data_IF_720971182646
#
_entry.id   IF_720971182646
#
_cell.length_a   1.000
_cell.length_b   1.000
_cell.length_c   1.000
_cell.angle_alpha   90.00
_cell.angle_beta   90.00
_cell.angle_gamma   90.00
#
_symmetry.space_group_name_H-M   'P 1'
#
loop_
_entity.id
_entity.type
_entity.pdbx_description
1 polymer ?
#
# COMPACT_ATOMS: atom_id res chain seq x y z
N UNK A 1 -35.64 4.55 -23.91
CA UNK A 1 -34.79 3.87 -22.72
C UNK A 1 -33.30 3.83 -23.31
N UNK A 2 -32.22 4.84 -22.76
CA UNK A 2 -31.17 4.81 -23.11
C UNK A 2 -30.10 3.25 -22.20
N UNK A 3 -29.89 2.39 -22.92
CA UNK A 3 -29.40 1.11 -22.23
C UNK A 3 -28.15 2.05 -21.26
N UNK A 4 -28.14 1.31 -20.25
CA UNK A 4 -26.40 1.83 -19.52
C UNK A 4 -25.48 0.79 -20.08
N UNK A 5 -24.06 1.28 -19.79
CA UNK A 5 -23.00 0.46 -20.62
C UNK A 5 -22.62 -0.67 -19.42
N UNK A 6 -22.36 -1.48 -20.02
CA UNK A 6 -21.88 -2.89 -19.56
C UNK A 6 -21.06 -2.78 -18.04
N UNK A 7 -20.52 -1.43 -17.74
CA UNK A 7 -19.29 -1.14 -16.90
C UNK A 7 -20.51 -0.83 -15.88
N UNK A 8 -21.38 0.02 -15.56
CA UNK A 8 -22.40 0.28 -14.86
C UNK A 8 -23.37 -0.60 -14.29
N UNK A 9 -23.89 -1.32 -15.28
CA UNK A 9 -24.32 -2.32 -14.71
C UNK A 9 -24.69 -4.06 -14.85
N UNK A 10 -22.67 -3.81 -14.67
CA UNK A 10 -22.01 -5.08 -14.05
C UNK A 10 -21.80 -4.70 -12.63
N UNK A 11 -21.98 -6.06 -11.84
CA UNK A 11 -21.41 -6.51 -10.81
C UNK A 11 -20.03 -6.48 -10.11
N UNK A 12 -19.50 -5.14 -10.60
CA UNK A 12 -18.26 -5.03 -10.49
C UNK A 12 -17.80 -4.43 -9.20
N UNK A 13 -18.60 -4.80 -7.88
CA UNK A 13 -18.08 -3.16 -7.19
C UNK A 13 -17.83 -4.19 -6.36
N UNK A 14 -18.14 -5.63 -6.07
CA UNK A 14 -18.05 -7.03 -5.06
C UNK A 14 -18.29 -6.36 -3.86
N UNK A 15 -18.89 -5.42 -3.35
CA UNK A 15 -19.78 -5.38 -1.94
C UNK A 15 -20.43 -6.44 -1.36
N UNK A 16 -20.98 -7.33 -2.02
CA UNK A 16 -21.78 -8.85 -1.96
C UNK A 16 -20.38 -9.89 -1.62
N UNK A 17 -19.40 -9.73 -1.96
CA UNK A 17 -18.10 -10.47 -1.43
C UNK A 17 -18.21 -10.96 -0.16
N UNK A 18 -18.02 -11.80 0.14
CA UNK A 18 -17.51 -12.57 1.84
C UNK A 18 -16.21 -11.65 2.55
N UNK A 19 -15.43 -10.71 1.75
CA UNK A 19 -14.59 -9.90 2.08
C UNK A 19 -14.79 -8.91 2.95
N UNK A 20 -15.63 -8.25 2.47
CA UNK A 20 -16.66 -7.21 3.31
C UNK A 20 -17.38 -7.44 4.23
N UNK A 21 -17.47 -8.57 5.04
CA UNK A 21 -18.63 -9.29 5.78
C UNK A 21 -17.96 -8.71 6.93
N UNK A 22 -16.17 -8.65 7.55
CA UNK A 22 -15.85 -8.43 8.73
C UNK A 22 -16.01 -6.05 8.06
N UNK A 23 -16.05 -5.81 7.71
CA UNK A 23 -15.93 -4.51 7.42
C UNK A 23 -17.58 -3.71 7.92
N UNK A 24 -18.29 -4.78 7.27
CA UNK A 24 -20.03 -4.75 8.07
C UNK A 24 -20.05 -4.78 8.84
N UNK A 25 -19.78 -5.54 9.81
CA UNK A 25 -19.40 -5.78 11.28
C UNK A 25 -19.09 -4.72 12.04
N UNK A 26 -17.62 -4.17 11.86
CA UNK A 26 -16.99 -3.16 12.47
C UNK A 26 -18.10 -2.05 12.01
N UNK A 27 -18.85 -1.50 11.03
CA UNK A 27 -20.00 -0.68 10.68
C UNK A 27 -21.46 -0.41 11.23
N UNK A 28 -21.37 -1.91 11.65
CA UNK A 28 -23.13 -2.22 12.21
C UNK A 28 -22.06 -1.63 13.90
N UNK A 29 -21.07 -2.16 14.50
CA UNK A 29 -20.55 -2.20 15.97
C UNK A 29 -19.49 -2.29 16.48
N UNK A 30 -18.89 -0.68 15.92
CA UNK A 30 -17.28 -0.35 16.06
C UNK A 30 -16.95 0.29 17.61
N UNK A 31 -15.95 -0.17 17.85
CA UNK A 31 -15.69 0.10 18.83
C UNK A 31 -15.69 1.29 19.22
N UNK A 32 -15.95 2.05 20.51
CA UNK A 32 -15.77 2.94 21.35
C UNK A 32 -15.44 2.85 22.77
N UNK A 33 -14.25 3.25 23.82
CA UNK A 33 -13.93 2.95 24.85
C UNK A 33 -14.67 3.14 25.90
N UNK A 34 -15.68 4.03 25.57
CA UNK A 34 -16.52 4.59 26.63
C UNK A 34 -17.91 4.14 26.13
N UNK A 35 -18.49 3.88 25.13
CA UNK A 35 -20.14 3.78 24.48
C UNK A 35 -20.06 2.74 24.35
N UNK A 36 -18.94 1.96 23.60
CA UNK A 36 -19.01 0.49 22.80
C UNK A 36 -17.98 -0.34 23.64
N UNK A 37 -17.43 -0.61 24.94
CA UNK A 37 -16.25 -1.22 25.09
C UNK A 37 -15.61 -2.20 24.30
N UNK A 38 -17.24 -3.16 23.58
CA UNK A 38 -17.24 -4.24 23.15
C UNK A 38 -17.23 -4.61 21.91
N UNK A 39 -16.95 -3.84 21.19
CA UNK A 39 -17.21 -3.57 19.54
C UNK A 39 -15.84 -4.18 19.12
N UNK A 40 -16.01 -3.62 17.45
CA UNK A 40 -14.77 -4.53 16.72
C UNK A 40 -14.04 -3.17 16.48
N UNK A 41 -13.15 -3.40 17.01
CA UNK A 41 -12.10 -2.40 16.68
C UNK A 41 -11.63 -2.83 15.46
N UNK A 42 -11.14 -1.41 14.74
CA UNK A 42 -10.81 -1.29 12.71
C UNK A 42 -9.17 -1.52 12.80
N UNK A 43 -8.91 -2.45 12.59
CA UNK A 43 -7.58 -3.00 12.13
C UNK A 43 -7.00 -3.33 10.77
N UNK A 44 -8.43 -3.37 9.79
CA UNK A 44 -8.48 -3.53 8.62
C UNK A 44 -7.83 -2.17 7.76
N UNK A 45 -8.01 -1.11 8.33
CA UNK A 45 -7.36 0.34 7.24
C UNK A 45 -5.91 0.67 7.56
N UNK A 46 -5.17 0.49 5.89
CA UNK A 46 -3.87 1.09 6.08
C UNK A 46 -3.82 2.55 6.45
N UNK A 47 -3.90 3.02 7.42
CA UNK A 47 -3.84 4.50 7.61
C UNK A 47 -3.29 5.03 8.51
N UNK A 48 -2.10 5.85 8.18
CA UNK A 48 -0.98 6.60 9.16
C UNK A 48 -1.52 7.73 10.36
N UNK A 49 -2.19 7.47 11.42
CA UNK A 49 -2.68 8.72 12.16
C UNK A 49 -1.54 8.89 13.29
N UNK A 50 -0.54 8.77 13.40
CA UNK A 50 0.48 8.56 14.58
C UNK A 50 1.21 9.94 14.66
N UNK A 51 1.15 10.88 12.99
CA UNK A 51 1.99 11.99 12.90
C UNK A 51 1.46 13.31 12.94
N UNK A 52 0.04 13.05 12.78
CA UNK A 52 -0.87 14.22 12.74
C UNK A 52 -0.78 15.33 13.69
N UNK A 53 -0.54 15.06 14.62
CA UNK A 53 -0.09 16.28 15.66
C UNK A 53 0.79 16.98 14.73
N UNK A 54 2.18 16.21 14.22
CA UNK A 54 3.11 17.01 14.16
C UNK A 54 2.73 17.88 13.23
N UNK A 55 2.05 17.68 12.03
CA UNK A 55 1.06 17.88 11.08
C UNK A 55 0.64 19.79 11.71
N UNK A 56 -0.48 18.89 12.33
CA UNK A 56 -1.35 19.95 13.43
C UNK A 56 -0.28 21.22 14.23
N UNK A 57 0.39 21.14 14.62
CA UNK A 57 1.67 22.03 15.36
C UNK A 57 2.16 22.72 14.13
N UNK A 58 2.76 22.30 12.92
CA UNK A 58 3.29 23.23 11.88
C UNK A 58 1.92 24.00 11.37
N UNK A 59 1.00 22.99 10.94
CA UNK A 59 -0.52 24.33 10.61
C UNK A 59 -0.52 25.23 11.46
N UNK A 60 -0.38 25.11 12.63
CA UNK A 60 -0.49 26.46 13.74
C UNK A 60 0.25 27.25 13.69
N UNK A 61 1.71 27.08 13.33
CA UNK A 61 2.64 27.79 13.39
C UNK A 61 2.65 28.77 12.05
N UNK A 62 1.84 27.99 11.05
CA UNK A 62 1.91 28.73 9.76
C UNK A 62 0.72 28.82 8.95
N UNK A 63 0.08 29.78 9.66
CA UNK A 63 -1.73 30.11 9.26
C UNK A 63 -1.48 30.49 7.75
N UNK A 64 -0.77 31.04 6.96
CA UNK A 64 -0.50 31.74 5.82
C UNK A 64 -0.56 31.13 4.96
N UNK A 65 -0.48 29.32 5.03
CA UNK A 65 -0.31 27.96 3.95
C UNK A 65 -2.09 27.67 4.18
N UNK A 66 -3.04 28.61 5.12
CA UNK A 66 -3.80 27.99 5.51
C UNK A 66 -4.68 29.36 4.26
N UNK A 67 -5.50 28.21 3.21
CA UNK A 67 -6.22 29.48 2.06
C UNK A 67 -7.88 29.38 2.92
N UNK A 68 -8.04 30.55 3.15
CA UNK A 68 -9.50 31.01 3.33
C UNK A 68 -10.14 31.56 1.84
N UNK A 69 -10.85 30.15 1.50
CA UNK A 69 -11.69 30.30 0.22
C UNK A 69 -13.67 30.18 0.84
N UNK A 70 -14.08 31.34 0.32
CA UNK A 70 -15.67 31.09 -0.08
C UNK A 70 -16.25 29.92 -0.62
N UNK A 71 -16.88 29.03 0.33
CA UNK A 71 -17.43 27.86 -0.17
C UNK A 71 -18.08 27.84 -1.55
N UNK A 72 -17.77 27.68 -2.81
CA UNK A 72 -18.89 27.20 -3.92
C UNK A 72 -17.63 26.30 -4.91
N UNK A 73 -18.24 24.74 -4.77
CA UNK A 73 -18.14 24.35 -6.29
C UNK A 73 -18.32 22.94 -5.32
N UNK A 74 -19.09 22.09 -5.88
CA UNK A 74 -19.34 20.55 -5.41
C UNK A 74 -18.04 20.04 -6.23
N UNK A 75 -17.70 19.05 -5.11
CA UNK A 75 -16.70 18.04 -5.96
C UNK A 75 -16.98 16.55 -5.87
N UNK A 76 -17.58 15.95 -6.59
CA UNK A 76 -17.98 14.66 -6.97
C UNK A 76 -16.60 14.11 -6.93
N UNK A 77 -16.29 13.09 -6.01
CA UNK A 77 -15.39 11.63 -5.84
C UNK A 77 -16.20 10.78 -6.89
N UNK A 78 -14.54 10.36 -7.81
CA UNK A 78 -14.68 9.52 -8.68
C UNK A 78 -13.66 8.64 -8.34
N UNK A 79 -14.02 7.49 -7.77
CA UNK A 79 -12.66 6.66 -7.85
C UNK A 79 -12.92 4.99 -8.55
N UNK A 80 -11.63 4.17 -8.90
CA UNK A 80 -11.75 3.31 -10.02
C UNK A 80 -11.59 3.37 -11.34
N UNK A 81 -10.66 3.51 -11.66
CA UNK A 81 -10.09 3.56 -13.00
C UNK A 81 -8.68 3.14 -13.19
N UNK A 82 -8.14 1.69 -12.73
CA UNK A 82 -7.43 0.68 -12.87
C UNK A 82 -7.66 -0.63 -13.28
N UNK A 83 -8.83 -0.95 -13.20
CA UNK A 83 -9.29 -2.24 -14.25
C UNK A 83 -9.70 -2.66 -15.19
N UNK A 84 -9.91 -1.51 -15.79
CA UNK A 84 -10.69 -1.35 -17.37
C UNK A 84 -9.93 -1.19 -18.25
N UNK A 85 -8.18 -1.26 -18.16
CA UNK A 85 -7.45 -1.13 -18.83
C UNK A 85 -6.52 -2.16 -19.37
N UNK A 86 -6.33 -2.80 -18.30
CA UNK A 86 -5.29 -4.35 -18.40
C UNK A 86 -6.21 -5.49 -18.97
N UNK A 87 -6.33 -5.76 -19.92
CA UNK A 87 -7.16 -6.75 -20.09
C UNK A 87 -6.37 -8.26 -19.69
N UNK A 88 -5.11 -8.64 -19.17
CA UNK A 88 -4.59 -9.92 -17.94
C UNK A 88 -3.61 -9.48 -17.79
N UNK A 89 -3.33 -9.60 -16.37
CA UNK A 89 -2.66 -9.80 -14.91
C UNK A 89 -1.69 -11.03 -14.92
N UNK A 90 -0.69 -11.53 -15.33
CA UNK A 90 0.05 -12.11 -14.75
C UNK A 90 0.86 -12.21 -13.60
N UNK A 91 0.19 -13.12 -12.38
CA UNK A 91 0.98 -12.93 -10.73
C UNK A 91 2.01 -13.68 -10.80
N UNK A 92 2.98 -12.58 -10.58
CA UNK A 92 4.75 -13.26 -9.58
C UNK A 92 4.03 -14.26 -8.61
N UNK A 93 4.66 -15.50 -8.85
CA UNK A 93 4.72 -16.26 -7.61
C UNK A 93 5.65 -16.36 -6.44
N UNK A 94 5.58 -15.57 -5.30
CA UNK A 94 6.74 -15.29 -4.23
C UNK A 94 6.12 -16.85 -3.22
N UNK A 95 7.55 -17.35 -2.76
CA UNK A 95 6.78 -18.55 -1.42
C UNK A 95 6.95 -17.92 -0.26
N UNK A 96 6.48 -18.61 0.60
CA UNK A 96 7.02 -18.65 2.14
C UNK A 96 8.15 -18.91 2.54
N UNK A 97 8.77 -20.11 1.51
CA UNK A 97 10.22 -20.46 2.18
C UNK A 97 11.38 -19.33 1.77
N UNK A 98 11.05 -18.82 1.24
CA UNK A 98 12.06 -17.68 0.84
C UNK A 98 11.96 -16.06 1.59
N UNK A 99 11.19 -16.22 2.71
CA UNK A 99 10.32 -14.97 2.82
C UNK A 99 9.77 -13.92 1.60
N UNK A 100 9.04 -14.35 0.80
CA UNK A 100 8.27 -14.25 -0.70
C UNK A 100 9.41 -13.16 -1.30
N UNK A 101 10.57 -13.46 -1.39
CA UNK A 101 11.77 -12.65 -2.25
C UNK A 101 11.43 -12.95 -3.29
N UNK A 102 11.29 -12.00 -4.29
CA UNK A 102 11.96 -12.11 -5.48
C UNK A 102 12.58 -12.76 -5.97
N UNK A 103 12.73 -13.43 -7.45
CA UNK A 103 13.68 -14.48 -7.46
C UNK A 103 13.80 -14.09 -9.25
N UNK A 104 14.99 -14.14 -9.69
CA UNK A 104 14.78 -14.42 -11.15
C UNK A 104 14.24 -15.62 -11.82
N UNK A 105 14.21 -16.71 -11.26
CA UNK A 105 13.33 -18.24 -11.89
C UNK A 105 11.75 -17.62 -11.96
N UNK A 106 11.53 -16.32 -10.72
CA UNK A 106 9.89 -16.20 -10.33
C UNK A 106 9.63 -15.68 -12.01
N UNK A 107 10.46 -14.13 -11.97
CA UNK A 107 10.16 -13.21 -13.27
C UNK A 107 10.32 -13.96 -14.26
N UNK A 108 11.37 -15.00 -14.66
CA UNK A 108 11.19 -15.54 -16.27
C UNK A 108 10.45 -16.61 -16.17
N UNK A 109 9.92 -17.49 -14.99
CA UNK A 109 8.23 -18.28 -14.91
C UNK A 109 7.15 -17.67 -15.29
N UNK A 110 7.02 -16.38 -14.71
CA UNK A 110 6.15 -15.42 -14.75
C UNK A 110 6.03 -14.72 -16.60
N UNK A 111 7.33 -14.73 -17.12
CA UNK A 111 7.02 -14.14 -18.51
C UNK A 111 6.84 -15.75 -19.15
N UNK A 112 7.71 -16.70 -18.87
CA UNK A 112 7.67 -18.05 -20.04
C UNK A 112 5.72 -17.91 -20.11
N UNK A 113 5.38 -18.10 -18.87
CA UNK A 113 3.71 -18.59 -18.73
C UNK A 113 2.86 -17.17 -19.75
N UNK A 114 3.15 -16.17 -19.49
CA UNK A 114 2.84 -15.14 -20.85
C UNK A 114 2.66 -15.72 -21.69
N UNK A 115 3.76 -15.92 -22.57
CA UNK A 115 4.56 -16.55 -23.84
C UNK A 115 3.42 -17.39 -24.10
N UNK A 116 3.39 -18.40 -23.40
CA UNK A 116 2.53 -19.97 -23.62
C UNK A 116 1.29 -19.22 -23.75
N UNK A 117 0.75 -18.75 -22.88
CA UNK A 117 -1.01 -18.02 -22.78
C UNK A 117 -0.95 -17.00 -24.45
N UNK A 118 0.45 -17.07 -24.48
CA UNK A 118 -0.03 -15.77 -25.96
C UNK A 118 -0.23 -14.59 -25.82
N UNK A 119 0.39 -13.98 -24.64
CA UNK A 119 0.04 -12.98 -23.66
C UNK A 119 1.52 -12.03 -23.94
N UNK A 120 1.40 -10.73 -24.40
CA UNK A 120 2.08 -9.68 -24.83
C UNK A 120 2.84 -9.15 -23.37
N UNK A 121 3.57 -9.70 -23.02
CA UNK A 121 4.03 -8.65 -20.99
C UNK A 121 4.57 -7.13 -21.67
N UNK A 122 4.05 -6.31 -20.58
CA UNK A 122 4.57 -4.31 -20.90
C UNK A 122 5.12 -4.32 -19.61
N UNK A 123 5.29 -5.17 -19.12
CA UNK A 123 6.00 -4.12 -17.54
C UNK A 123 5.93 -5.26 -16.53
N UNK A 124 6.64 -4.59 -15.66
CA UNK A 124 6.50 -5.76 -14.57
C UNK A 124 6.03 -3.71 -13.32
N UNK A 125 4.81 -4.17 -12.77
CA UNK A 125 4.90 -3.43 -11.26
C UNK A 125 5.10 -4.05 -9.85
N UNK A 126 5.79 -3.55 -9.19
CA UNK A 126 6.06 -3.52 -7.97
C UNK A 126 6.04 -2.32 -7.27
N UNK A 127 5.79 -3.07 -5.84
CA UNK A 127 5.26 -1.95 -4.71
C UNK A 127 6.40 -2.42 -3.91
N UNK A 128 7.44 -1.23 -3.50
CA UNK A 128 8.29 -1.46 -2.80
C UNK A 128 9.04 0.04 -1.95
N UNK A 129 8.37 -0.03 -0.40
CA UNK A 129 7.96 -1.01 0.28
C UNK A 129 7.03 -1.73 -0.30
N UNK A 130 6.72 -2.97 0.24
CA UNK A 130 6.18 -4.22 -0.35
C UNK A 130 4.12 -3.74 0.39
N UNK A 131 3.26 -4.40 -0.15
CA UNK A 131 2.07 -4.06 0.60
C UNK A 131 1.46 -5.22 -0.13
N UNK A 132 1.53 -6.54 0.57
CA UNK A 132 0.80 -6.50 1.96
C UNK A 132 2.31 -7.04 2.89
N UNK A 133 3.24 -6.86 2.48
CA UNK A 133 4.58 -7.58 3.40
C UNK A 133 5.20 -7.19 4.45
N UNK A 134 5.38 -5.79 4.62
CA UNK A 134 5.64 -4.62 5.16
C UNK A 134 6.90 -4.80 4.80
N UNK A 135 7.84 -5.31 3.80
CA UNK A 135 9.39 -5.56 4.02
C UNK A 135 9.93 -4.69 2.65
N UNK A 136 10.97 -4.47 3.03
CA UNK A 136 11.98 -3.90 1.34
C UNK A 136 12.10 -5.00 0.59
N UNK A 137 12.72 -4.08 -0.56
CA UNK A 137 13.53 -5.13 -1.53
C UNK A 137 14.90 -4.94 -0.91
N UNK A 138 15.92 -5.69 -1.18
CA UNK A 138 17.07 -5.73 -0.97
C UNK A 138 18.07 -4.70 -2.39
N UNK A 139 18.86 -4.98 -2.02
CA UNK A 139 19.81 -3.69 -3.17
C UNK A 139 19.68 -5.00 -4.30
N UNK A 140 20.29 -5.85 -4.25
CA UNK A 140 20.89 -6.98 -5.40
C UNK A 140 19.40 -7.19 -5.73
N UNK A 141 18.42 -7.18 -5.15
CA UNK A 141 16.95 -7.85 -5.79
C UNK A 141 16.95 -6.81 -6.71
N UNK A 142 16.48 -5.28 -6.23
CA UNK A 142 16.10 -4.17 -7.20
C UNK A 142 17.46 -4.09 -8.63
N UNK A 143 18.72 -4.43 -8.69
CA UNK A 143 19.41 -4.69 -9.46
C UNK A 143 18.78 -5.80 -10.53
N UNK A 144 18.50 -6.90 -9.63
CA UNK A 144 18.11 -8.22 -11.13
C UNK A 144 16.81 -7.85 -11.36
N UNK A 145 15.67 -6.90 -11.14
CA UNK A 145 14.83 -6.42 -11.54
C UNK A 145 15.22 -5.67 -12.54
N UNK A 146 15.89 -4.42 -12.60
CA UNK A 146 16.25 -3.61 -13.33
C UNK A 146 16.95 -4.18 -14.58
N UNK A 147 17.85 -5.38 -14.33
CA UNK A 147 18.43 -6.07 -15.68
C UNK A 147 17.65 -7.22 -16.34
N UNK A 148 16.49 -7.65 -15.54
CA UNK A 148 15.65 -8.46 -16.46
C UNK A 148 14.32 -7.43 -16.90
N UNK A 149 14.05 -6.40 -16.81
CA UNK A 149 13.26 -5.30 -17.63
C UNK A 149 13.70 -4.82 -18.92
N UNK A 150 15.15 -4.61 -18.97
CA UNK A 150 15.99 -4.44 -19.62
C UNK A 150 16.55 -5.17 -20.66
N UNK A 151 16.63 -6.67 -19.99
CA UNK A 151 16.95 -7.78 -21.60
C UNK A 151 15.54 -8.02 -22.20
N UNK A 152 14.60 -7.77 -21.53
CA UNK A 152 12.88 -8.07 -21.65
C UNK A 152 12.34 -7.36 -22.58
N UNK A 153 13.06 -6.01 -23.18
CA UNK A 153 12.51 -4.59 -23.17
C UNK A 153 11.22 -3.90 -22.96
N UNK A 154 10.92 -4.24 -21.57
CA UNK A 154 9.72 -4.06 -20.85
C UNK A 154 9.68 -2.89 -19.87
N UNK A 155 8.98 -2.31 -19.29
CA UNK A 155 8.25 -1.29 -18.28
C UNK A 155 8.66 -1.78 -17.17
N UNK A 156 8.92 -1.02 -16.06
CA UNK A 156 8.96 -1.39 -14.78
C UNK A 156 8.03 0.10 -13.91
N UNK A 157 7.21 -0.18 -13.53
CA UNK A 157 6.70 0.78 -12.31
C UNK A 157 6.72 0.37 -11.04
N UNK A 158 7.52 0.69 -10.56
CA UNK A 158 7.67 1.13 -8.99
C UNK A 158 6.59 1.57 -8.16
N UNK A 159 5.38 1.47 -7.79
CA UNK A 159 5.32 1.81 -6.64
C UNK A 159 5.98 2.69 -5.15
N UNK A 160 6.21 3.62 -5.01
CA UNK A 160 6.57 3.89 -3.85
C UNK A 160 6.31 4.35 -2.32
N UNK A 161 4.91 4.30 -2.68
CA UNK A 161 3.68 5.16 -1.62
C UNK A 161 4.37 4.46 -0.22
N UNK A 162 5.12 3.92 0.40
CA UNK A 162 5.61 3.77 1.59
C UNK A 162 6.76 3.84 1.99
N UNK A 163 7.67 4.48 0.71
CA UNK A 163 9.06 4.53 1.12
C UNK A 163 9.31 5.44 2.52
N UNK A 164 8.65 6.59 2.70
CA UNK A 164 8.90 7.18 4.07
C UNK A 164 8.46 6.67 5.00
N UNK A 165 7.26 5.30 5.36
CA UNK A 165 7.48 4.77 6.29
C UNK A 165 8.41 3.25 6.59
N UNK A 166 9.54 3.60 6.48
CA UNK A 166 10.54 2.81 6.48
C UNK A 166 11.15 2.78 7.82
N UNK A 167 11.24 2.19 8.85
CA UNK A 167 11.21 2.10 10.36
C UNK A 167 12.70 1.48 11.28
N UNK A 168 13.05 0.55 10.51
CA UNK A 168 14.46 -0.65 10.95
C UNK A 168 15.24 -0.76 9.74
N UNK A 169 16.09 -0.93 9.70
CA UNK A 169 17.37 -1.54 9.11
C UNK A 169 17.16 -2.99 8.29
N UNK A 170 17.45 -3.20 6.70
CA UNK A 170 18.21 -1.91 6.20
C UNK A 170 17.47 -0.93 6.20
N UNK A 171 18.00 0.27 5.38
CA UNK A 171 17.44 1.51 4.63
C UNK A 171 16.93 1.13 3.20
N UNK A 172 15.86 1.82 3.21
CA UNK A 172 15.23 1.86 1.99
C UNK A 172 16.06 2.40 0.59
N UNK A 173 15.94 1.66 -0.38
CA UNK A 173 16.89 1.60 -2.10
C UNK A 173 15.66 1.90 -2.67
N UNK A 174 15.68 2.94 -3.32
CA UNK A 174 14.73 3.62 -4.16
C UNK A 174 15.49 3.02 -5.72
N UNK A 175 14.52 2.63 -6.48
CA UNK A 175 14.78 2.27 -8.09
C UNK A 175 15.63 3.37 -8.64
N UNK A 176 15.64 5.08 -8.03
CA UNK A 176 16.24 6.08 -8.72
C UNK A 176 17.91 5.84 -8.35
N UNK A 177 18.18 5.38 -7.26
CA UNK A 177 19.11 5.32 -6.60
C UNK A 177 19.90 4.00 -7.94
N UNK A 178 19.82 3.02 -7.85
CA UNK A 178 19.80 2.02 -8.74
C UNK A 178 20.21 2.30 -9.93
N UNK A 179 19.08 2.66 -10.64
CA UNK A 179 19.81 3.01 -12.41
C UNK A 179 20.49 4.20 -12.18
N UNK A 180 21.02 5.20 -11.30
CA UNK A 180 21.83 6.38 -11.63
C UNK A 180 23.41 5.49 -10.89
N UNK A 181 23.61 4.30 -10.22
CA UNK A 181 24.68 3.51 -10.28
C UNK A 181 25.60 2.81 -11.59
N UNK A 182 26.93 3.30 -12.12
CA UNK A 182 27.76 3.51 -12.85
C UNK A 182 27.19 2.10 -13.60
N UNK A 183 27.43 1.00 -13.17
CA UNK A 183 27.52 -0.44 -13.09
C UNK A 183 26.42 -0.98 -13.42
N UNK A 184 24.93 -0.45 -13.50
CA UNK A 184 23.69 -1.09 -13.89
C UNK A 184 23.59 -0.03 -14.87
N UNK A 185 23.26 -0.87 -16.30
CA UNK A 185 22.87 -1.13 -17.30
C UNK A 185 21.41 -0.91 -17.90
N UNK A 186 20.54 0.40 -17.82
CA UNK A 186 19.72 0.70 -18.35
C UNK A 186 19.29 1.77 -19.24
N UNK A 187 18.04 1.68 -19.44
CA UNK A 187 16.89 2.40 -20.26
C UNK A 187 16.18 3.13 -19.53
N UNK A 188 16.64 4.43 -18.89
CA UNK A 188 15.66 4.83 -18.34
C UNK A 188 14.41 5.29 -18.86
N UNK A 189 14.15 5.22 -20.19
CA UNK A 189 13.26 5.06 -20.57
C UNK A 189 11.06 4.59 -20.16
N UNK A 190 12.52 3.03 -19.77
CA UNK A 190 11.47 1.82 -19.29
C UNK A 190 11.05 2.04 -17.79
N UNK A 191 11.67 3.25 -17.14
CA UNK A 191 11.28 3.52 -15.50
C UNK A 191 10.46 4.38 -15.31
N UNK A 192 9.57 3.97 -14.12
CA UNK A 192 8.38 4.49 -13.97
C UNK A 192 7.99 4.42 -12.45
N UNK A 193 7.75 5.39 -11.74
CA UNK A 193 7.79 5.73 -10.22
C UNK A 193 5.87 6.43 -9.98
N UNK A 194 5.23 5.28 -9.27
CA UNK A 194 4.50 5.95 -8.50
C UNK A 194 4.32 6.65 -6.87
N UNK A 195 4.11 7.75 -6.68
CA UNK A 195 4.36 7.85 -5.50
C UNK A 195 2.71 8.91 -4.92
N UNK A 196 2.53 9.16 -3.46
CA UNK A 196 1.40 9.39 -3.13
C UNK A 196 1.78 9.48 -1.50
N UNK A 197 1.00 10.80 -0.84
CA UNK A 197 0.78 11.34 0.51
C UNK A 197 0.18 11.00 1.46
N UNK A 198 -0.15 9.55 0.95
CA UNK A 198 -1.39 8.85 1.95
C UNK A 198 -1.17 8.24 2.81
N UNK A 199 0.04 7.65 2.70
CA UNK A 199 0.46 6.23 3.71
C UNK A 199 1.60 7.04 4.71
N UNK A 200 2.47 8.09 3.98
CA UNK A 200 3.68 8.48 4.87
C UNK A 200 3.20 9.55 6.03
N UNK A 201 2.41 10.57 4.94
CA UNK A 201 2.19 11.86 5.22
C UNK A 201 0.76 11.68 6.44
N UNK A 202 0.11 10.74 5.81
CA UNK A 202 -1.22 10.24 6.57
C UNK A 202 -2.54 11.09 5.72
N UNK A 203 -2.18 11.66 4.59
CA UNK A 203 -2.97 12.61 4.13
C UNK A 203 -3.54 11.82 2.75
N UNK A 204 -4.82 10.69 3.19
CA UNK A 204 -5.85 9.94 1.97
C UNK A 204 -6.11 10.90 1.21
N UNK A 205 -7.01 11.49 2.42
CA UNK A 205 -7.93 12.70 1.87
C UNK A 205 -7.61 13.87 1.13
N UNK A 206 -6.85 14.08 0.90
CA UNK A 206 -6.16 15.62 -0.34
C UNK A 206 -5.29 14.75 -1.38
N UNK A 207 -5.95 13.59 -2.22
CA UNK A 207 -6.13 12.88 -3.08
C UNK A 207 -4.99 13.41 -3.70
N UNK A 208 -3.57 13.52 -3.14
CA UNK A 208 -1.97 13.88 -3.71
C UNK A 208 -1.67 12.24 -3.98
N UNK A 209 -1.81 12.94 -5.85
CA UNK A 209 -0.74 11.27 -6.80
C UNK A 209 0.01 12.27 -7.16
N UNK A 210 1.39 11.30 -7.46
CA UNK A 210 2.23 11.38 -8.11
C UNK A 210 2.63 10.62 -9.35
N UNK A 211 2.99 10.78 -10.51
CA UNK A 211 3.69 10.05 -11.13
C UNK A 211 4.78 10.83 -11.59
N UNK A 212 5.61 9.87 -11.61
CA UNK A 212 7.42 10.40 -11.99
C UNK A 212 8.01 9.08 -12.96
N UNK A 213 8.05 9.88 -14.52
CA UNK A 213 8.87 9.10 -15.51
C UNK A 213 9.97 9.65 -15.92
N UNK A 214 11.11 8.80 -16.38
CA UNK A 214 12.13 9.38 -17.00
C UNK A 214 12.05 9.58 -18.59
N UNK A 215 10.69 8.56 -18.85
CA UNK A 215 10.10 8.57 -20.45
C UNK A 215 9.41 10.34 -20.32
N UNK A 216 10.11 10.87 -21.13
CA UNK A 216 9.01 12.32 -21.61
C UNK A 216 7.67 12.22 -22.64
N UNK A 217 7.88 11.20 -23.29
CA UNK A 217 6.17 10.77 -23.73
C UNK A 217 5.72 10.33 -22.90
N UNK A 218 5.71 9.49 -22.23
CA UNK A 218 5.04 9.21 -20.55
C UNK A 218 4.57 9.99 -19.78
N UNK A 219 5.18 11.05 -19.73
CA UNK A 219 5.08 12.56 -19.20
C UNK A 219 3.99 13.18 -19.79
N UNK A 220 4.49 13.82 -20.91
CA UNK A 220 3.37 14.58 -21.69
C UNK A 220 1.82 13.93 -21.66
N UNK A 221 1.85 11.96 -22.55
CA UNK A 221 0.33 11.77 -21.63
C UNK A 221 0.18 12.17 -20.82
N UNK A 222 0.68 11.51 -19.24
CA UNK A 222 0.20 11.13 -18.46
C UNK A 222 -0.27 12.78 -17.69
N UNK A 223 0.01 13.97 -18.15
CA UNK A 223 0.00 15.53 -17.91
C UNK A 223 -1.75 15.61 -18.77
N UNK A 224 -1.10 15.15 -19.73
CA UNK A 224 -2.83 15.03 -20.33
C UNK A 224 -4.14 14.39 -20.03
N UNK A 225 -3.86 13.67 -19.49
CA UNK A 225 -4.78 12.35 -18.33
C UNK A 225 -4.77 12.82 -17.23
N UNK A 226 -4.12 13.81 -16.75
CA UNK A 226 -3.89 14.14 -15.02
C UNK A 226 -5.24 15.15 -15.11
N UNK A 227 -5.98 15.79 -16.30
CA UNK A 227 -7.43 16.64 -16.37
C UNK A 227 -8.37 15.89 -15.67
N UNK A 228 -8.41 14.49 -15.29
CA UNK A 228 -9.46 13.34 -15.05
C UNK A 228 -9.50 13.62 -13.59
N UNK A 229 -8.30 14.02 -12.59
CA UNK A 229 -7.98 13.62 -11.56
C UNK A 229 -6.78 15.35 -10.97
N UNK A 230 -7.09 16.23 -11.23
CA UNK A 230 -6.05 16.98 -10.98
C UNK A 230 -6.05 17.19 -8.53
N UNK A 231 -4.99 17.74 -8.95
CA UNK A 231 -4.82 17.95 -7.07
C UNK A 231 -5.20 19.14 -7.33
N UNK A 232 -6.62 19.56 -6.27
CA UNK A 232 -6.96 20.51 -5.75
C UNK A 232 -6.01 21.40 -5.43
N UNK A 233 -5.90 22.90 -6.06
CA UNK A 233 -5.26 24.22 -6.10
C UNK A 233 -5.27 24.40 -4.57
N UNK A 234 -6.05 24.57 -3.88
CA UNK A 234 -6.12 24.43 -2.52
C UNK A 234 -4.94 23.61 -1.49
N UNK A 235 -5.34 22.03 -2.39
CA UNK A 235 -4.46 21.38 -1.46
C UNK A 235 -2.68 21.72 -2.20
N UNK A 236 -2.26 21.99 -3.15
CA UNK A 236 -1.40 22.19 -3.47
C UNK A 236 -0.66 23.29 -2.89
N UNK A 237 -1.53 24.71 -2.73
CA UNK A 237 -1.15 25.90 -1.98
C UNK A 237 -0.89 25.10 -0.51
N UNK A 238 -1.37 24.66 0.08
CA UNK A 238 -1.53 24.06 1.85
C UNK A 238 0.18 22.73 1.68
N UNK A 239 0.10 22.40 0.58
CA UNK A 239 1.25 21.20 1.17
C UNK A 239 2.29 21.85 0.37
N UNK A 240 2.22 22.71 -0.75
CA UNK A 240 3.85 23.24 -1.34
C UNK A 240 5.03 23.85 -0.22
N UNK A 241 4.78 24.75 0.91
CA UNK A 241 4.91 25.56 1.19
C UNK A 241 5.44 24.61 2.76
N UNK A 242 4.68 23.59 2.83
CA UNK A 242 4.84 22.52 4.30
C UNK A 242 6.11 21.45 3.69
N UNK A 243 6.22 21.02 2.26
CA UNK A 243 7.00 20.00 2.04
C UNK A 243 8.45 21.39 1.31
N UNK A 244 8.02 22.17 1.37
CA UNK A 244 9.68 23.25 1.11
C UNK A 244 10.17 23.70 2.65
N UNK A 245 9.54 23.14 3.60
CA UNK A 245 10.23 23.53 4.97
C UNK A 245 11.50 22.17 5.60
N UNK A 246 12.53 22.66 4.85
CA UNK A 246 13.29 20.98 5.08
C UNK A 246 13.20 20.46 6.65
N UNK A 247 13.36 21.83 7.94
CA UNK A 247 13.52 21.39 8.95
C UNK A 247 12.03 20.67 9.63
N UNK A 248 10.66 21.06 9.27
CA UNK A 248 9.67 20.39 9.06
C UNK A 248 10.07 19.08 8.63
N UNK A 249 10.20 18.77 7.50
CA UNK A 249 10.42 17.38 6.46
C UNK A 249 10.93 16.23 7.03
N UNK A 250 12.43 16.85 7.98
CA UNK A 250 13.24 16.54 8.30
C UNK A 250 12.84 15.89 9.76
N UNK A 251 12.33 16.24 10.20
CA UNK A 251 11.41 16.49 11.49
C UNK A 251 10.36 15.43 11.55
N UNK A 252 9.60 15.42 10.67
CA UNK A 252 8.58 14.75 10.49
C UNK A 252 8.97 13.21 10.46
N UNK A 253 9.81 13.08 9.37
CA UNK A 253 10.71 11.66 8.56
C UNK A 253 10.81 10.90 9.88
N UNK A 254 11.76 11.48 10.71
CA UNK A 254 12.68 10.96 11.95
C UNK A 254 11.72 10.35 13.13
N UNK A 255 10.79 11.65 13.39
CA UNK A 255 9.49 11.19 14.30
C UNK A 255 8.34 10.51 13.86
N UNK A 256 8.14 9.84 12.99
CA UNK A 256 7.46 9.12 12.26
C UNK A 256 7.75 7.96 12.10
N UNK A 257 9.34 7.64 11.76
CA UNK A 257 10.26 7.06 11.74
C UNK A 257 9.85 5.73 13.46
N UNK A 258 10.19 6.90 14.22
CA UNK A 258 10.18 6.56 15.27
C UNK A 258 9.16 5.68 16.53
N UNK A 259 8.11 6.69 15.66
CA UNK A 259 6.23 5.98 16.40
C UNK A 259 6.27 4.73 16.10
N UNK A 260 6.05 4.78 14.57
CA UNK A 260 6.14 3.80 13.94
C UNK A 260 6.79 2.68 14.28
N UNK A 261 8.16 2.38 14.51
CA UNK A 261 8.77 1.64 15.15
C UNK A 261 8.86 1.18 16.26
N UNK A 262 8.33 2.09 17.11
CA UNK A 262 7.70 1.99 18.55
C UNK A 262 6.03 0.90 19.33
N UNK A 263 5.79 1.37 17.74
CA UNK A 263 4.37 1.24 17.68
C UNK A 263 4.49 -0.63 17.37
N UNK A 264 5.38 -0.87 15.91
CA UNK A 264 5.40 -2.35 15.95
C UNK A 264 6.03 -2.89 16.82
N UNK A 265 6.98 -2.54 17.46
CA UNK A 265 7.80 -3.31 18.64
C UNK A 265 7.25 -3.66 19.97
N UNK A 266 5.56 -2.32 20.38
CA UNK A 266 5.06 -3.00 21.11
C UNK A 266 4.04 -4.28 20.53
N UNK A 267 3.18 -3.99 19.40
CA UNK A 267 2.58 -4.53 18.66
C UNK A 267 2.73 -6.11 19.23
N UNK A 268 3.94 -6.52 18.38
CA UNK A 268 4.49 -7.91 18.22
C UNK A 268 5.23 -7.95 19.46
N UNK A 269 5.94 -7.61 20.28
CA UNK A 269 6.01 -7.42 21.86
C UNK A 269 4.79 -8.34 22.36
N UNK A 270 3.45 -7.96 22.87
CA UNK A 270 1.95 -8.20 22.61
C UNK A 270 1.62 -9.88 22.01
N UNK A 271 2.02 -9.89 21.01
CA UNK A 271 1.69 -11.26 20.32
C UNK A 271 2.41 -12.43 20.97
N UNK A 272 3.80 -11.89 20.85
CA UNK A 272 4.58 -13.28 21.60
C UNK A 272 4.18 -13.52 23.32
N UNK A 273 3.40 -12.96 23.62
CA UNK A 273 2.69 -13.22 24.84
C UNK A 273 1.73 -14.15 24.52
N UNK A 274 0.58 -14.23 24.20
CA UNK A 274 -0.20 -14.72 23.56
C UNK A 274 -0.24 -16.55 23.07
N UNK A 275 1.29 -16.31 22.72
CA UNK A 275 1.62 -17.92 22.29
C UNK A 275 1.24 -18.31 20.34
N UNK A 276 1.12 -16.87 20.15
CA UNK A 276 0.87 -17.45 18.25
C UNK A 276 2.83 -17.29 18.19
N UNK A 277 3.63 -18.20 18.10
CA UNK A 277 4.94 -18.62 17.92
C UNK A 277 5.30 -18.16 16.95
N UNK A 278 6.54 -17.54 16.49
CA UNK A 278 7.47 -17.37 14.85
C UNK A 278 6.58 -16.77 14.11
N UNK A 279 7.08 -15.36 14.25
CA UNK A 279 7.05 -14.38 12.83
C UNK A 279 8.29 -14.38 11.90
N UNK A 280 7.45 -15.48 11.05
CA UNK A 280 8.74 -15.78 9.78
C UNK A 280 9.19 -14.40 9.09
N UNK A 281 8.13 -12.99 8.89
CA UNK A 281 8.47 -11.80 9.01
C UNK A 281 8.34 -10.37 10.16
N UNK A 282 9.60 -9.80 9.80
CA UNK A 282 9.26 -8.36 10.77
C UNK A 282 9.07 -7.61 9.43
N UNK A 283 8.05 -7.18 9.46
CA UNK A 283 8.05 -5.78 8.88
C UNK A 283 8.61 -4.98 8.78
N UNK A 284 9.51 -4.50 8.31
CA UNK A 284 10.44 -2.95 8.46
C UNK A 284 10.25 -1.63 7.82
N UNK A 285 8.53 -1.59 7.21
CA UNK A 285 8.02 -0.97 6.35
C UNK A 285 6.73 -1.10 6.82
N UNK A 286 5.74 0.28 6.51
CA UNK A 286 4.27 0.39 6.69
C UNK A 286 3.57 -0.47 7.61
N UNK A 287 2.31 0.94 7.88
CA UNK A 287 1.81 0.33 9.01
C UNK A 287 1.00 -0.94 9.17
N UNK A 288 1.65 -2.32 8.39
CA UNK A 288 0.87 -3.09 8.07
C UNK A 288 1.43 -4.21 8.91
N UNK A 289 0.81 -5.03 9.99
CA UNK A 289 0.96 -6.08 9.82
C UNK A 289 0.68 -7.83 9.49
N UNK A 290 1.80 -8.91 9.88
CA UNK A 290 0.99 -10.13 9.29
C UNK A 290 1.30 -11.34 10.40
N UNK A 291 0.41 -11.67 10.88
CA UNK A 291 0.34 -13.04 11.90
C UNK A 291 0.60 -14.06 10.44
N UNK A 292 1.99 -14.42 11.15
CA UNK A 292 1.94 -16.16 10.00
C UNK A 292 1.25 -17.22 11.28
N UNK A 293 -0.13 -17.85 10.21
CA UNK A 293 -0.20 -19.25 11.32
C UNK A 293 0.79 -19.74 11.29
N UNK A 294 1.71 -20.54 12.02
CA UNK A 294 2.19 -21.84 12.10
C UNK A 294 1.62 -23.18 12.13
N UNK A 295 1.93 -23.48 10.93
CA UNK A 295 1.59 -25.16 10.98
C UNK A 295 0.06 -25.92 10.48
N UNK A 296 -0.46 -25.17 9.75
CA UNK A 296 -1.50 -25.31 9.32
C UNK A 296 -1.49 -25.77 7.57
N UNK A 297 -1.96 -26.77 6.71
CA UNK A 297 -2.60 -26.85 5.79
C UNK A 297 -4.17 -26.48 5.71
N UNK A 298 -4.31 -25.39 5.68
CA UNK A 298 -5.77 -24.29 5.92
C UNK A 298 -6.34 -24.39 4.69
N UNK A 299 -7.18 -24.82 3.72
CA UNK A 299 -7.69 -24.35 2.73
C UNK A 299 -8.41 -22.96 3.04
N UNK A 300 -8.53 -22.10 1.87
CA UNK A 300 -9.35 -20.63 2.02
C UNK A 300 -10.34 -20.95 2.69
N UNK A 301 -11.27 -22.15 3.14
CA UNK A 301 -12.50 -22.08 3.72
C UNK A 301 -12.26 -21.64 4.99
N UNK A 302 -11.38 -22.87 5.43
CA UNK A 302 -10.74 -22.80 6.70
C UNK A 302 -10.37 -21.74 7.16
N UNK A 303 -9.38 -20.42 6.68
CA UNK A 303 -9.31 -19.42 6.54
C UNK A 303 -10.47 -18.50 6.97
N UNK A 304 -11.23 -18.65 6.14
CA UNK A 304 -12.33 -17.99 6.04
C UNK A 304 -13.29 -17.88 7.28
N UNK A 305 -13.29 -19.61 7.51
CA UNK A 305 -14.46 -19.89 9.43
C UNK A 305 -13.24 -19.33 10.29
N UNK A 306 -12.20 -19.04 10.12
CA UNK A 306 -11.16 -18.48 11.33
C UNK A 306 -11.74 -17.28 11.24
N UNK A 307 -11.86 -16.24 10.46
CA UNK A 307 -11.92 -15.04 10.26
C UNK A 307 -13.13 -14.61 10.74
N UNK A 308 -14.13 -14.94 10.20
CA UNK A 308 -15.51 -15.10 10.63
C UNK A 308 -15.75 -15.51 11.88
N UNK A 309 -15.10 -16.50 13.01
CA UNK A 309 -14.78 -16.80 13.94
C UNK A 309 -14.32 -15.70 14.74
N UNK A 310 -13.85 -15.11 14.16
CA UNK A 310 -12.51 -13.75 14.99
C UNK A 310 -13.79 -12.31 14.92
N UNK A 311 -14.16 -12.56 13.93
CA UNK A 311 -15.48 -11.82 13.93
C UNK A 311 -16.77 -11.49 15.12
N UNK A 312 -17.05 -13.14 15.19
CA UNK A 312 -18.27 -13.31 16.05
C UNK A 312 -17.60 -13.71 17.35
N UNK A 313 -16.35 -13.74 17.91
CA UNK A 313 -16.08 -14.12 19.10
C UNK A 313 -15.33 -13.09 19.79
N UNK A 314 -15.61 -11.49 19.47
CA UNK A 314 -15.69 -9.85 20.07
C UNK A 314 -14.18 -10.25 19.90
N UNK A 315 -12.98 -10.92 19.66
CA UNK A 315 -12.05 -10.14 19.21
C UNK A 315 -11.75 -9.19 18.05
N UNK A 316 -12.31 -8.31 18.53
CA UNK A 316 -12.98 -6.79 17.94
C UNK A 316 -11.68 -6.49 17.25
N UNK A 317 -10.83 -6.96 16.51
CA UNK A 317 -10.36 -7.08 15.40
C UNK A 317 -10.38 -7.32 13.66
N UNK A 318 -10.73 -6.13 12.70
CA UNK A 318 -10.69 -6.35 11.77
C UNK A 318 -9.13 -6.86 10.98
N UNK A 319 -9.11 -7.89 10.38
CA UNK A 319 -7.92 -7.93 9.15
C UNK A 319 -8.35 -8.68 8.38
N UNK A 320 -7.80 -8.02 7.02
CA UNK A 320 -8.34 -8.24 5.46
C UNK A 320 -7.12 -9.70 5.12
N UNK A 321 -7.87 -10.75 4.84
CA UNK A 321 -7.79 -11.35 4.42
C UNK A 321 -6.83 -11.49 2.99
N UNK A 322 -5.50 -12.13 3.31
CA UNK A 322 -4.82 -12.09 1.90
C UNK A 322 -5.41 -13.03 0.31
N UNK A 323 -5.74 -12.35 -0.34
CA UNK A 323 -6.21 -12.85 -1.76
C UNK A 323 -4.81 -13.02 -2.73
N UNK A 324 -4.28 -14.16 -2.20
CA UNK A 324 -3.45 -15.27 -3.71
C UNK A 324 -4.40 -15.81 -3.99
N UNK A 325 -5.10 -15.86 -5.18
CA UNK A 325 -5.98 -17.46 -5.55
C UNK A 325 -4.33 -18.44 -5.58
N UNK A 326 -4.63 -19.07 -4.75
CA UNK A 326 -4.36 -20.66 -4.17
C UNK A 326 -3.82 -21.13 -3.16
N UNK A 327 -3.91 -22.37 -2.14
CA UNK A 327 -3.10 -23.34 -2.01
C UNK A 327 -1.86 -22.83 -0.67
N UNK A 328 -1.77 -22.48 0.19
CA UNK A 328 -0.73 -22.52 1.18
C UNK A 328 -0.99 -21.45 2.15
N UNK A 329 -0.81 -22.21 3.06
CA UNK A 329 -0.91 -21.29 4.54
C UNK A 329 -1.64 -19.93 5.16
N UNK A 330 -2.41 -19.54 5.82
CA UNK A 330 -3.14 -19.20 6.39
C UNK A 330 -2.63 -17.65 6.80
N UNK A 331 -3.03 -16.61 6.52
CA UNK A 331 -2.40 -15.08 6.55
C UNK A 331 -3.26 -14.12 7.24
N UNK A 332 -3.26 -13.25 7.85
CA UNK A 332 -3.79 -12.00 7.82
C UNK A 332 -3.59 -10.91 7.92
N UNK A 333 -3.86 -9.50 7.79
CA UNK A 333 -3.41 -7.96 7.40
C UNK A 333 -3.86 -7.13 8.45
N UNK A 334 -3.09 -6.49 9.84
CA UNK A 334 -3.66 -6.37 10.89
C UNK A 334 -2.91 -4.66 10.63
N UNK A 335 -3.48 -3.64 10.92
CA UNK A 335 -2.87 -2.24 11.02
C UNK A 335 -3.10 -1.60 12.17
N UNK A 336 -2.03 -1.18 12.86
CA UNK A 336 -2.32 -0.67 14.04
C UNK A 336 -2.46 1.52 14.39
N UNK A 337 -3.53 1.49 13.59
CA UNK A 337 -3.99 2.96 13.42
C UNK A 337 -4.65 3.65 14.30
N UNK A 338 -5.23 2.86 15.59
CA UNK A 338 -5.82 3.76 16.34
C UNK A 338 -5.23 2.88 18.05
N UNK A 339 -4.45 2.30 18.11
CA UNK A 339 -4.06 1.89 19.54
C UNK A 339 -3.67 2.76 20.62
N UNK A 340 -4.25 4.33 20.21
CA UNK A 340 -4.25 5.34 21.38
C UNK A 340 -4.99 5.14 22.37
N UNK A 341 -6.66 4.31 22.03
CA UNK A 341 -7.47 4.34 22.57
C UNK A 341 -7.55 3.13 23.22
N UNK A 342 -6.64 2.32 23.43
CA UNK A 342 -6.52 0.72 24.05
C UNK A 342 -5.36 1.64 25.44
#
# INVERSE_FOLDING_TARGET
MAAMSKIATGNGHGEDSPYFDGWKAYETNPFHPIDIPHGVIQMGLAENQLCLDIVKKWLLKHPEASICTAKAGWGYGLNELTRSSWNSHQILNCVSCNNFKITNDALEAAYVKAQEAKLRMKGLLLTNPSNPLGTILDRETVKNIVKFINQRNIHLIGDKIYAATVFMEPEFVSISEIIAEDNVECNPDLIHIVYSLSKDMGFPGFRVGIVYSYNDAVVSCVRKMSSFGLVSSQTQHLIAPMLSDDDFVDNFIAESRELLFRRHKYFTWSLSQVGEREMRLLPMATDLWWPGSLGFKSSVEDERRKAKRRVENHFGSLSLEGEGRRKGLGFSRVFATDLRRL
#
